data_IF_094259245356
#
_entry.id   IF_094259245356
#
_cell.length_a   1.000
_cell.length_b   1.000
_cell.length_c   1.000
_cell.angle_alpha   90.00
_cell.angle_beta   90.00
_cell.angle_gamma   90.00
#
_symmetry.space_group_name_H-M   'P 1'
#
loop_
_entity.id
_entity.type
_entity.pdbx_description
1 polymer ?
#
# COMPACT_ATOMS: atom_id res chain seq x y z
N UNK A 1 10.32 -13.89 5.26
CA UNK A 1 10.88 -14.34 3.90
C UNK A 1 12.39 -13.23 3.73
N UNK A 2 13.05 -13.66 2.90
CA UNK A 2 14.20 -13.02 2.33
C UNK A 2 14.23 -12.35 1.26
N UNK A 3 14.60 -11.15 1.17
CA UNK A 3 14.89 -10.87 -0.37
C UNK A 3 16.44 -10.84 -0.62
N UNK A 4 16.75 -11.76 -1.45
CA UNK A 4 18.05 -12.56 -1.91
C UNK A 4 18.33 -11.57 -3.04
N UNK A 5 17.93 -11.05 -3.71
CA UNK A 5 18.69 -9.87 -5.00
C UNK A 5 17.43 -8.97 -5.61
N UNK A 6 18.10 -7.74 -5.32
CA UNK A 6 17.23 -6.29 -6.49
C UNK A 6 17.78 -5.82 -7.05
N UNK A 7 17.23 -5.69 -8.10
CA UNK A 7 17.24 -5.02 -9.22
C UNK A 7 16.33 -3.86 -9.32
N UNK A 8 17.00 -2.74 -9.89
CA UNK A 8 16.19 -1.45 -9.91
C UNK A 8 16.59 -0.53 -11.32
N UNK A 9 15.81 -0.34 -12.61
CA UNK A 9 16.18 0.40 -13.42
C UNK A 9 15.24 1.49 -13.81
N UNK A 10 16.01 3.01 -13.63
CA UNK A 10 15.24 3.65 -13.94
C UNK A 10 14.09 3.91 -12.87
N UNK A 11 13.91 4.03 -11.56
CA UNK A 11 13.53 3.87 -10.55
C UNK A 11 13.95 5.34 -9.33
N UNK A 12 13.16 6.20 -9.44
CA UNK A 12 13.43 7.59 -8.81
C UNK A 12 14.60 7.96 -9.26
N UNK A 13 15.48 8.41 -8.65
CA UNK A 13 16.68 9.03 -8.95
C UNK A 13 17.57 8.15 -9.49
N UNK A 14 17.52 6.70 -9.09
CA UNK A 14 17.88 5.22 -9.64
C UNK A 14 18.23 5.08 -11.02
N UNK A 15 18.96 5.33 -11.69
CA UNK A 15 19.33 5.06 -13.19
C UNK A 15 19.43 3.21 -12.91
N UNK A 16 20.89 3.24 -11.91
CA UNK A 16 20.13 1.24 -12.06
C UNK A 16 21.10 1.28 -10.66
N UNK A 17 20.84 0.40 -9.87
CA UNK A 17 20.85 -0.31 -9.05
C UNK A 17 20.95 -1.82 -8.81
N UNK A 18 21.63 -3.02 -8.37
CA UNK A 18 21.61 -4.13 -8.80
C UNK A 18 22.69 -4.79 -7.58
N UNK A 19 21.93 -5.51 -6.45
CA UNK A 19 22.61 -6.19 -5.49
C UNK A 19 22.24 -7.29 -4.70
N UNK A 20 22.78 -8.17 -4.92
CA UNK A 20 22.65 -9.41 -4.48
C UNK A 20 22.68 -9.70 -2.89
N UNK A 21 21.78 -9.99 -1.92
CA UNK A 21 21.67 -9.96 -0.49
C UNK A 21 22.18 -10.98 -0.02
N UNK A 22 23.46 -11.11 0.40
CA UNK A 22 23.52 -12.54 0.96
C UNK A 22 23.66 -12.91 2.44
N UNK A 23 22.78 -11.70 3.20
CA UNK A 23 23.27 -11.39 4.85
C UNK A 23 21.74 -10.89 5.70
N UNK A 24 21.58 -10.84 6.07
CA UNK A 24 20.30 -10.87 7.59
C UNK A 24 20.22 -9.49 7.66
N UNK A 25 21.75 -8.43 7.78
CA UNK A 25 21.37 -7.27 8.48
C UNK A 25 22.24 -6.50 6.63
N UNK A 26 21.41 -5.50 6.29
CA UNK A 26 22.49 -4.90 5.62
C UNK A 26 22.29 -3.22 5.92
N UNK A 27 23.34 -2.62 5.55
CA UNK A 27 23.68 -1.03 5.82
C UNK A 27 23.96 -0.50 4.41
N UNK A 28 23.00 0.81 4.40
CA UNK A 28 22.99 0.95 3.37
C UNK A 28 23.64 2.74 3.89
N UNK A 29 24.42 2.60 3.15
CA UNK A 29 25.51 4.13 3.26
C UNK A 29 25.64 5.16 2.50
N UNK A 30 25.24 6.29 2.68
CA UNK A 30 25.31 7.59 1.79
C UNK A 30 25.37 8.63 2.53
N UNK A 31 25.37 9.71 0.99
CA UNK A 31 24.87 11.14 1.45
C UNK A 31 23.39 10.91 1.61
N UNK A 32 22.68 12.56 2.28
CA UNK A 32 21.47 12.46 1.84
C UNK A 32 21.13 12.80 0.34
N UNK A 33 19.76 12.27 0.23
CA UNK A 33 19.08 12.15 -0.87
C UNK A 33 19.85 11.61 -2.04
N UNK A 34 21.01 10.49 -1.48
CA UNK A 34 21.40 9.38 -2.89
C UNK A 34 20.79 8.48 -3.02
N UNK A 35 19.46 8.41 -3.14
CA UNK A 35 18.67 6.92 -3.46
C UNK A 35 18.20 6.18 -2.14
N UNK A 36 18.59 6.05 -1.06
CA UNK A 36 18.75 4.87 -0.31
C UNK A 36 17.35 4.92 0.35
N UNK A 37 16.22 5.62 0.53
CA UNK A 37 15.33 5.93 0.91
C UNK A 37 14.60 5.33 -0.39
N UNK A 38 14.56 5.54 -1.56
CA UNK A 38 14.19 5.22 -2.98
C UNK A 38 14.36 3.69 -3.40
N UNK A 39 15.70 2.83 -2.81
CA UNK A 39 15.43 1.75 -2.44
C UNK A 39 14.94 0.78 -1.19
N UNK A 40 14.64 1.37 -0.46
CA UNK A 40 13.47 0.75 0.62
C UNK A 40 11.84 1.19 0.13
N UNK A 41 11.80 2.19 -0.51
CA UNK A 41 10.66 2.17 -1.00
C UNK A 41 10.43 1.33 -2.34
N UNK A 42 11.23 0.95 -3.32
CA UNK A 42 10.97 0.07 -4.18
C UNK A 42 10.85 -1.63 -3.89
N UNK A 43 11.19 -1.87 -2.35
CA UNK A 43 11.48 -3.07 -1.56
C UNK A 43 9.93 -2.87 -1.06
N UNK A 44 9.08 -1.90 -0.30
CA UNK A 44 8.50 -1.72 0.38
C UNK A 44 7.14 -1.86 -0.74
N UNK A 45 7.34 -1.18 -2.00
CA UNK A 45 6.13 -1.45 -3.21
C UNK A 45 5.64 -2.79 -3.80
N UNK A 46 6.83 -3.85 -3.52
CA UNK A 46 6.78 -5.41 -3.52
C UNK A 46 6.08 -5.81 -2.66
N UNK A 47 5.65 -5.29 -1.53
CA UNK A 47 4.97 -5.94 -0.61
C UNK A 47 3.32 -4.96 -0.53
N UNK A 48 3.15 -3.78 -0.67
CA UNK A 48 2.06 -3.23 -0.45
C UNK A 48 1.42 -2.99 -1.68
N UNK A 49 2.34 -3.08 -2.95
CA UNK A 49 1.43 -2.76 -4.26
C UNK A 49 1.51 -1.21 -4.31
N UNK A 50 1.99 -0.14 -3.75
CA UNK A 50 1.87 1.17 -3.75
C UNK A 50 2.97 1.87 -2.94
N UNK A 51 3.61 3.07 -2.95
CA UNK A 51 3.97 3.72 -2.41
C UNK A 51 3.53 4.73 -1.25
N UNK A 52 4.11 4.96 -0.29
CA UNK A 52 4.03 5.55 1.03
C UNK A 52 4.00 7.14 0.65
N UNK A 53 5.36 7.74 -0.41
CA UNK A 53 5.08 8.80 -0.54
C UNK A 53 4.63 9.50 -1.82
N UNK A 54 4.79 8.50 -2.82
CA UNK A 54 3.93 9.09 -4.73
C UNK A 54 2.38 8.68 -4.52
N UNK A 55 2.55 9.94 -5.07
CA UNK A 55 0.63 10.02 -5.29
C UNK A 55 0.09 9.49 -6.39
N UNK A 56 1.41 9.68 -7.41
CA UNK A 56 1.26 9.19 -8.64
C UNK A 56 2.55 7.90 -9.18
N UNK A 57 2.01 7.32 -10.27
CA UNK A 57 2.70 5.88 -10.50
C UNK A 57 3.69 6.70 -11.73
N UNK A 58 3.35 7.93 -12.14
CA UNK A 58 4.81 8.73 -12.49
C UNK A 58 5.71 9.19 -11.84
N UNK A 59 5.45 9.54 -10.63
CA UNK A 59 6.51 9.98 -9.80
C UNK A 59 7.93 8.78 -9.66
N UNK A 60 7.50 7.69 -9.49
CA UNK A 60 8.54 6.72 -9.35
C UNK A 60 9.17 6.56 -10.35
N UNK A 61 9.27 7.20 -11.74
CA UNK A 61 10.03 6.92 -12.53
C UNK A 61 10.86 7.97 -12.42
N UNK A 62 12.49 7.71 -13.21
CA UNK A 62 13.27 8.86 -13.33
C UNK A 62 13.15 9.63 -14.26
N UNK A 63 12.96 11.05 -14.18
CA UNK A 63 13.25 11.95 -15.06
C UNK A 63 13.68 11.48 -16.40
N UNK A 64 12.65 12.20 -17.35
CA UNK A 64 12.81 11.39 -19.08
C UNK A 64 12.66 10.09 -19.54
N UNK A 65 12.30 9.21 -18.45
CA UNK A 65 12.16 8.07 -18.86
C UNK A 65 11.11 7.03 -19.05
N UNK A 66 10.81 6.45 -19.69
CA UNK A 66 9.23 6.39 -19.89
C UNK A 66 8.61 5.01 -18.80
N UNK A 67 9.61 4.03 -18.64
CA UNK A 67 9.10 3.73 -17.58
C UNK A 67 10.32 2.97 -16.39
N UNK A 68 10.15 2.52 -15.44
CA UNK A 68 10.59 1.83 -13.80
C UNK A 68 10.68 0.46 -14.25
N UNK A 69 11.62 -0.05 -13.44
CA UNK A 69 11.67 -1.60 -13.72
C UNK A 69 11.73 -2.06 -12.00
N UNK A 70 11.20 -2.95 -11.30
CA UNK A 70 12.20 -3.49 -9.74
C UNK A 70 11.57 -4.77 -9.97
N UNK A 71 12.92 -5.57 -10.28
CA UNK A 71 13.06 -7.06 -10.18
C UNK A 71 13.63 -7.53 -8.92
N UNK A 72 13.21 -8.70 -8.03
CA UNK A 72 13.57 -9.21 -6.98
C UNK A 72 13.39 -10.55 -7.15
N UNK A 73 14.50 -11.10 -6.13
CA UNK A 73 14.38 -12.51 -6.03
C UNK A 73 13.99 -12.78 -4.06
N UNK A 74 13.09 -13.61 -4.37
CA UNK A 74 12.79 -13.64 -3.01
C UNK A 74 12.57 -14.76 -2.03
N UNK A 75 13.14 -15.66 -0.87
CA UNK A 75 13.31 -16.64 -0.80
C UNK A 75 12.32 -16.69 0.64
N UNK A 76 11.08 -17.76 0.40
CA UNK A 76 9.82 -17.99 1.02
C UNK A 76 10.00 -19.41 1.63
N UNK A 77 9.06 -19.37 2.66
CA UNK A 77 9.03 -20.69 3.51
C UNK A 77 8.46 -22.01 2.52
N UNK A 78 7.99 -21.66 1.69
CA UNK A 78 7.53 -22.65 0.37
C UNK A 78 8.32 -22.76 -0.94
N UNK A 79 8.56 -21.39 -1.16
CA UNK A 79 9.32 -21.72 -2.46
C UNK A 79 10.39 -20.18 -2.68
N UNK A 80 11.32 -20.48 -3.18
CA UNK A 80 11.82 -18.75 -4.29
C UNK A 80 10.65 -18.11 -4.84
N UNK A 81 10.88 -17.15 -4.92
CA UNK A 81 9.36 -16.75 -5.65
C UNK A 81 10.52 -15.20 -6.36
N UNK A 82 10.36 -15.40 -7.80
CA UNK A 82 10.85 -14.03 -8.48
C UNK A 82 9.87 -12.75 -8.92
N UNK A 83 9.94 -11.69 -8.56
CA UNK A 83 9.03 -10.82 -9.02
C UNK A 83 9.51 -9.45 -10.03
N UNK A 84 8.95 -9.26 -10.56
CA UNK A 84 9.27 -8.21 -11.50
C UNK A 84 8.08 -7.39 -11.74
N UNK A 85 8.31 -5.86 -11.65
CA UNK A 85 7.42 -5.06 -11.72
C UNK A 85 7.64 -3.90 -12.30
N UNK A 86 7.29 -3.93 -13.47
CA UNK A 86 7.19 -2.29 -14.28
C UNK A 86 6.12 -1.24 -14.25
N UNK A 87 6.76 -0.83 -13.88
CA UNK A 87 5.57 1.23 -14.28
C UNK A 87 5.83 1.69 -15.00
N UNK A 88 5.08 2.27 -16.10
CA UNK A 88 5.10 3.06 -16.73
C UNK A 88 4.59 4.18 -16.82
N UNK A 89 4.68 5.49 -17.45
CA UNK A 89 4.33 6.42 -17.33
C UNK A 89 2.86 7.25 -17.54
N UNK A 90 2.25 6.15 -18.35
CA UNK A 90 0.71 5.53 -18.69
C UNK A 90 0.12 5.88 -17.30
N UNK A 91 0.91 5.68 -16.22
CA UNK A 91 0.11 4.81 -14.87
C UNK A 91 0.11 3.36 -15.01
N UNK A 92 0.00 2.58 -16.39
CA UNK A 92 -0.03 1.26 -16.64
C UNK A 92 1.19 -0.03 -15.52
N UNK A 93 0.82 -0.62 -14.95
CA UNK A 93 1.93 -1.56 -14.57
C UNK A 93 1.47 -2.88 -15.22
N UNK A 94 2.84 -3.76 -15.72
CA UNK A 94 3.10 -4.95 -15.93
C UNK A 94 3.89 -5.75 -14.67
N UNK A 95 2.99 -7.00 -14.34
CA UNK A 95 3.81 -7.80 -13.32
C UNK A 95 4.23 -8.89 -14.21
N UNK A 96 5.22 -9.81 -13.74
CA UNK A 96 5.53 -11.44 -13.66
C UNK A 96 5.74 -11.42 -12.69
N UNK A 97 5.58 -12.81 -11.92
CA UNK A 97 5.36 -13.93 -10.99
C UNK A 97 6.19 -15.21 -11.47
N UNK A 98 7.63 -15.67 -11.15
CA UNK A 98 8.51 -16.56 -11.86
C UNK A 98 8.10 -16.92 -13.40
N UNK A 99 8.43 -15.55 -13.59
CA UNK A 99 8.45 -15.21 -15.36
C UNK A 99 6.65 -15.17 -15.93
N UNK A 100 5.74 -15.99 -15.29
CA UNK A 100 4.17 -15.09 -15.72
C UNK A 100 3.80 -14.18 -15.64
N UNK A 101 3.45 -13.45 -16.99
CA UNK A 101 2.66 -12.44 -16.57
C UNK A 101 1.13 -12.37 -15.65
N UNK A 102 1.19 -11.32 -15.02
CA UNK A 102 -0.46 -11.23 -14.52
C UNK A 102 -1.22 -10.00 -14.93
N UNK A 103 -2.44 -10.71 -14.60
CA UNK A 103 -3.85 -9.59 -15.10
C UNK A 103 -3.87 -8.41 -14.31
N UNK A 104 -3.54 -8.75 -12.86
CA UNK A 104 -3.92 -7.62 -12.05
C UNK A 104 -3.27 -7.39 -11.30
N UNK A 105 -1.66 -6.67 -11.72
CA UNK A 105 -0.50 -6.30 -11.13
C UNK A 105 -0.73 -5.48 -9.78
N UNK A 106 -1.68 -5.10 -9.67
CA UNK A 106 -1.52 -4.76 -7.97
C UNK A 106 -2.17 -5.47 -7.40
N UNK A 107 -3.22 -6.09 -7.46
CA UNK A 107 -4.18 -7.13 -6.43
C UNK A 107 -3.05 -8.71 -6.81
N UNK A 108 -2.86 -8.53 -7.73
CA UNK A 108 -1.56 -9.87 -7.94
C UNK A 108 -0.70 -10.42 -7.17
N UNK A 109 0.10 -8.53 -6.93
CA UNK A 109 1.48 -8.50 -6.04
C UNK A 109 1.11 -8.64 -4.68
N UNK A 110 0.02 -8.57 -4.17
CA UNK A 110 -0.21 -8.44 -2.87
C UNK A 110 -0.26 -9.89 -1.98
N UNK A 111 0.14 -10.63 -1.21
CA UNK A 111 0.90 -11.52 -0.94
C UNK A 111 1.81 -12.59 -1.05
N UNK A 112 2.42 -12.11 -2.06
CA UNK A 112 3.59 -12.45 -2.79
C UNK A 112 4.92 -12.47 -1.43
N UNK A 113 5.05 -10.68 -0.97
CA UNK A 113 5.93 -10.85 -0.13
C UNK A 113 5.92 -9.83 1.28
N UNK A 114 6.45 -9.69 2.24
CA UNK A 114 5.89 -9.09 3.17
C UNK A 114 6.92 -7.75 3.84
N UNK A 115 6.34 -6.97 4.03
CA UNK A 115 7.55 -5.93 4.79
C UNK A 115 6.93 -4.92 5.88
N UNK A 116 7.75 -4.78 7.02
CA UNK A 116 7.53 -3.78 7.85
C UNK A 116 8.43 -2.80 7.40
N UNK A 117 8.27 -1.70 7.25
CA UNK A 117 9.24 -0.32 7.18
C UNK A 117 8.96 0.80 8.34
N UNK A 118 9.73 0.78 8.80
CA UNK A 118 10.34 2.49 9.87
C UNK A 118 10.69 3.13 9.54
N UNK A 119 10.05 4.34 9.62
CA UNK A 119 10.55 5.26 9.00
C UNK A 119 10.14 6.45 10.13
N UNK A 120 10.70 7.80 10.59
CA UNK A 120 10.62 9.18 10.68
C UNK A 120 8.77 8.85 10.95
N UNK A 121 8.39 9.49 9.57
CA UNK A 121 6.49 9.56 9.61
C UNK A 121 6.35 8.87 10.46
N UNK A 122 6.67 7.16 10.99
CA UNK A 122 5.52 6.83 12.23
C UNK A 122 5.26 7.62 13.22
N UNK A 123 6.07 8.40 13.33
CA UNK A 123 5.60 9.66 14.97
C UNK A 123 4.34 10.36 14.15
N UNK A 124 3.61 10.69 13.18
CA UNK A 124 2.56 10.86 12.78
C UNK A 124 0.93 9.86 13.17
N UNK A 125 1.35 8.54 13.44
CA UNK A 125 0.52 7.89 13.88
C UNK A 125 -0.24 8.25 15.20
N UNK A 126 0.61 8.48 16.18
CA UNK A 126 0.24 9.17 17.45
C UNK A 126 -0.53 10.54 17.23
N UNK A 127 1.07 11.28 16.39
CA UNK A 127 0.09 12.98 16.49
C UNK A 127 -0.75 13.30 15.27
N UNK A 128 -0.65 12.80 14.42
CA UNK A 128 -1.70 12.88 13.06
C UNK A 128 -3.10 12.86 13.53
N UNK A 129 -3.58 13.05 12.29
CA UNK A 129 -4.75 13.19 12.09
C UNK A 129 -5.19 11.72 11.92
N UNK A 130 -6.63 11.75 11.87
CA UNK A 130 -7.37 10.41 11.88
C UNK A 130 -6.93 9.60 10.01
N UNK A 131 -7.07 10.37 9.34
CA UNK A 131 -6.97 9.81 7.69
C UNK A 131 -5.61 9.20 7.76
N UNK A 132 -4.32 9.98 8.51
CA UNK A 132 -3.55 9.26 8.26
C UNK A 132 -2.95 7.81 9.28
N UNK A 133 -3.53 7.67 10.38
CA UNK A 133 -4.47 6.43 11.17
C UNK A 133 -5.11 5.53 10.00
N UNK A 134 -5.89 5.89 9.21
CA UNK A 134 -6.48 5.32 8.26
C UNK A 134 -6.13 4.67 7.48
N UNK A 135 -5.10 5.65 6.71
CA UNK A 135 -3.80 5.57 5.76
C UNK A 135 -3.27 3.89 5.71
N UNK A 136 -2.38 4.47 7.37
CA UNK A 136 -1.84 3.40 7.65
C UNK A 136 -2.29 1.66 7.86
N UNK A 137 -3.37 1.89 8.44
CA UNK A 137 -4.48 0.66 8.72
C UNK A 137 -4.68 0.11 7.53
N UNK A 138 -5.49 0.91 6.57
CA UNK A 138 -5.58 0.11 4.77
C UNK A 138 -4.30 -0.43 4.35
N UNK A 139 -3.34 0.33 4.29
CA UNK A 139 -1.93 -0.20 3.80
C UNK A 139 -1.14 -1.79 4.31
N UNK A 140 -1.29 -2.16 5.92
CA UNK A 140 -1.21 -3.16 6.04
C UNK A 140 -2.30 -4.61 6.34
N UNK A 141 -3.61 -3.89 6.31
CA UNK A 141 -4.52 -4.87 5.69
C UNK A 141 -4.44 -4.93 4.11
N UNK A 142 -4.31 -4.51 3.18
CA UNK A 142 -3.95 -4.69 1.87
C UNK A 142 -3.03 -5.49 1.66
N UNK A 143 -1.87 -5.41 2.47
CA UNK A 143 -0.78 -6.15 2.55
C UNK A 143 -1.11 -7.92 2.48
N UNK A 144 -1.59 -7.94 3.83
CA UNK A 144 -2.80 -9.69 4.18
C UNK A 144 -3.88 -9.36 3.81
N UNK A 145 -4.27 -9.03 2.87
CA UNK A 145 -5.54 -9.52 1.94
C UNK A 145 -5.55 -9.04 0.82
N UNK A 146 -5.48 -9.85 -0.28
CA UNK A 146 -6.44 -9.59 -1.48
C UNK A 146 -7.79 -9.29 -1.39
N UNK A 147 -8.68 -10.21 -0.50
CA UNK A 147 -9.92 -9.47 -0.48
C UNK A 147 -10.13 -8.19 0.01
N UNK A 148 -9.90 -7.88 1.31
CA UNK A 148 -9.66 -6.64 1.58
C UNK A 148 -9.11 -5.21 0.50
N UNK A 149 -8.08 -5.98 -0.32
CA UNK A 149 -7.44 -4.53 -1.22
C UNK A 149 -8.64 -5.06 -2.49
N UNK A 150 -9.59 -5.67 -2.99
CA UNK A 150 -10.41 -5.87 -3.70
C UNK A 150 -11.64 -4.52 -3.14
N UNK A 151 -12.26 -5.05 -1.79
CA UNK A 151 -13.43 -4.37 -1.11
C UNK A 151 -13.05 -3.10 -1.40
N UNK A 152 -11.75 -2.25 -0.69
CA UNK A 152 -11.36 -1.30 -0.18
C UNK A 152 -10.96 -0.32 -1.70
N UNK A 153 -10.95 -0.97 -3.26
CA UNK A 153 -10.83 -0.44 -4.32
C UNK A 153 -11.87 0.16 -4.61
N UNK A 154 -13.05 -1.07 -4.38
CA UNK A 154 -14.23 -1.41 -4.76
C UNK A 154 -15.05 0.35 -4.34
N UNK A 155 -14.69 0.61 -2.50
CA UNK A 155 -15.23 1.26 -1.80
C UNK A 155 -15.07 2.41 -2.68
N UNK A 156 -13.73 2.91 -2.76
CA UNK A 156 -12.74 4.21 -2.99
C UNK A 156 -13.83 4.60 -4.31
N UNK A 157 -13.94 3.42 -5.79
CA UNK A 157 -14.33 3.60 -6.94
C UNK A 157 -15.89 4.46 -6.72
N UNK A 158 -16.59 3.73 -5.42
CA UNK A 158 -18.12 3.97 -5.32
C UNK A 158 -18.22 5.34 -4.55
N UNK A 159 -17.38 5.66 -3.85
CA UNK A 159 -17.14 7.05 -3.38
C UNK A 159 -16.91 8.38 -4.50
N UNK A 160 -16.18 7.92 -5.05
CA UNK A 160 -15.51 8.71 -6.17
C UNK A 160 -16.65 9.03 -7.16
N UNK A 161 -17.13 7.98 -7.83
CA UNK A 161 -18.47 7.84 -8.81
C UNK A 161 -20.02 8.45 -8.13
N UNK A 162 -20.10 8.33 -6.99
CA UNK A 162 -21.30 8.96 -6.15
C UNK A 162 -20.94 10.64 -5.79
N UNK A 163 -19.59 10.84 -5.61
CA UNK A 163 -19.13 12.40 -5.37
C UNK A 163 -19.18 13.13 -7.00
N UNK A 164 -18.96 12.48 -8.30
CA UNK A 164 -18.97 12.67 -9.34
C UNK A 164 -20.43 13.11 -9.81
N UNK A 165 -21.47 12.26 -9.24
CA UNK A 165 -22.65 12.06 -9.74
C UNK A 165 -23.15 13.25 -8.91
N UNK A 166 -22.69 13.73 -7.61
CA UNK A 166 -23.56 14.55 -6.92
C UNK A 166 -23.56 15.94 -7.60
N UNK A 167 -22.15 16.24 -7.79
CA UNK A 167 -21.73 17.77 -8.75
C UNK A 167 -21.90 17.63 -10.00
N UNK A 168 -22.29 16.56 -11.13
CA UNK A 168 -22.96 16.41 -12.03
C UNK A 168 -24.74 16.65 -12.16
N UNK A 169 -25.27 16.19 -11.67
CA UNK A 169 -26.57 16.44 -10.68
C UNK A 169 -26.98 17.70 -10.48
N UNK A 170 -26.19 18.49 -9.48
CA UNK A 170 -26.27 19.54 -9.41
C UNK A 170 -26.14 20.61 -10.19
N UNK A 171 -24.71 20.52 -11.08
CA UNK A 171 -24.45 21.62 -12.34
C UNK A 171 -25.59 21.33 -13.78
N UNK A 172 -26.44 19.80 -13.63
CA UNK A 172 -27.22 19.92 -14.93
C UNK A 172 -28.56 19.90 -14.43
N UNK A 173 -28.95 20.59 -12.81
CA UNK A 173 -30.19 20.26 -12.53
C UNK A 173 -30.95 19.30 -12.85
N UNK A 174 -30.79 18.43 -11.96
CA UNK A 174 -31.03 16.76 -12.62
C UNK A 174 -32.38 16.78 -11.36
N UNK A 175 -33.36 16.22 -11.90
CA UNK A 175 -34.18 15.73 -11.03
C UNK A 175 -34.47 14.90 -10.07
N UNK A 176 -34.77 15.33 -8.67
CA UNK A 176 -34.30 14.77 -7.41
C UNK A 176 -34.62 12.85 -7.65
N UNK A 177 -36.05 12.44 -7.99
CA UNK A 177 -36.21 11.65 -8.43
C UNK A 177 -35.03 10.49 -9.00
N UNK A 178 -34.84 10.80 -10.31
CA UNK A 178 -33.38 10.56 -11.22
C UNK A 178 -32.04 10.22 -10.72
N UNK A 179 -32.34 11.37 -9.74
CA UNK A 179 -31.33 11.68 -8.79
C UNK A 179 -30.80 10.48 -7.91
N UNK A 180 -31.87 9.99 -6.74
CA UNK A 180 -32.30 8.98 -6.13
C UNK A 180 -32.15 7.56 -6.41
N UNK A 181 -32.30 7.43 -7.90
CA UNK A 181 -32.37 6.00 -8.44
C UNK A 181 -30.74 5.79 -8.74
N UNK A 182 -30.19 6.81 -8.96
CA UNK A 182 -28.59 6.43 -9.42
C UNK A 182 -27.76 6.35 -8.00
N UNK A 183 -28.01 6.89 -7.70
CA UNK A 183 -27.53 7.18 -6.19
C UNK A 183 -27.66 5.59 -5.20
N UNK A 184 -28.98 5.29 -5.77
CA UNK A 184 -29.02 3.85 -4.54
C UNK A 184 -28.08 2.61 -5.35
N UNK A 185 -27.50 3.07 -6.47
CA UNK A 185 -26.48 1.79 -6.78
C UNK A 185 -25.06 2.12 -6.10
N UNK A 186 -24.97 3.03 -6.30
CA UNK A 186 -23.61 3.49 -5.46
C UNK A 186 -23.22 2.95 -4.10
N UNK A 187 -24.68 3.48 -3.15
CA UNK A 187 -25.09 3.66 -2.14
C UNK A 187 -25.43 1.95 -1.61
N UNK A 188 -25.72 1.17 -2.35
CA UNK A 188 -25.64 0.00 -2.23
C UNK A 188 -24.39 -0.82 -2.07
N UNK A 189 -23.31 -0.48 -2.81
CA UNK A 189 -21.69 -0.59 -3.10
C UNK A 189 -21.20 0.09 -1.64
N UNK A 190 -21.63 1.20 -1.44
CA UNK A 190 -20.66 1.70 -0.22
C UNK A 190 -20.92 0.93 1.10
N UNK A 191 -22.69 0.56 0.95
CA UNK A 191 -22.82 -0.39 2.25
C UNK A 191 -21.88 -1.68 2.20
N UNK A 192 -22.09 -2.29 1.45
CA UNK A 192 -21.68 -3.63 1.53
C UNK A 192 -20.59 -3.74 1.51
N UNK A 193 -19.44 -2.88 0.63
CA UNK A 193 -18.13 -3.58 0.88
C UNK A 193 -17.52 -2.31 2.34
N UNK A 194 -18.38 -1.22 2.79
CA UNK A 194 -17.89 -0.54 3.83
C UNK A 194 -17.76 -1.39 4.79
N UNK A 195 -19.23 -2.27 4.90
CA UNK A 195 -18.87 -3.12 5.62
C UNK A 195 -18.22 -3.76 6.30
N UNK A 196 -17.74 -4.71 5.09
CA UNK A 196 -16.35 -5.69 5.22
C UNK A 196 -15.56 -5.19 5.55
N UNK A 197 -14.82 -3.67 5.14
CA UNK A 197 -13.78 -2.68 5.55
C UNK A 197 -13.81 -2.68 7.35
N UNK A 198 -14.81 -2.05 7.67
CA UNK A 198 -15.09 -2.26 9.07
C UNK A 198 -14.89 -3.30 10.06
N UNK A 199 -15.55 -4.47 9.40
CA UNK A 199 -14.63 -5.22 10.32
C UNK A 199 -13.67 -6.02 10.31
N UNK A 200 -13.06 -5.97 9.66
CA UNK A 200 -11.66 -6.07 8.97
C UNK A 200 -10.72 -5.13 9.55
N UNK A 201 -11.23 -3.74 9.63
CA UNK A 201 -10.23 -2.33 10.62
C UNK A 201 -10.40 -2.89 11.94
N UNK A 202 -11.69 -3.19 12.30
CA UNK A 202 -12.29 -3.37 13.76
C UNK A 202 -11.30 -4.77 14.27
N UNK A 203 -11.34 -5.93 14.17
CA UNK A 203 -10.43 -7.41 13.72
C UNK A 203 -9.18 -7.09 14.31
N UNK A 204 -8.54 -6.37 12.84
CA UNK A 204 -7.28 -6.03 12.94
C UNK A 204 -6.68 -5.16 14.10
N UNK A 205 -7.23 -3.94 14.42
CA UNK A 205 -7.20 -2.98 15.91
C UNK A 205 -7.24 -4.14 17.18
N UNK A 206 -8.10 -4.77 17.13
CA UNK A 206 -8.27 -5.95 18.39
C UNK A 206 -7.18 -6.53 18.52
N UNK A 207 -6.82 -7.19 17.62
CA UNK A 207 -5.55 -8.12 17.14
C UNK A 207 -4.37 -7.33 17.88
N UNK A 208 -3.86 -6.15 16.96
CA UNK A 208 -2.46 -5.42 17.15
C UNK A 208 -2.71 -4.82 18.88
N UNK A 209 -3.87 -4.85 19.42
CA UNK A 209 -3.55 -3.84 21.15
C UNK A 209 -3.19 -4.87 21.71
N UNK A 210 -3.23 -6.06 22.10
CA UNK A 210 -2.42 -7.01 22.98
C UNK A 210 -0.73 -6.55 22.91
N UNK A 211 -0.15 -6.65 21.55
CA UNK A 211 1.23 -6.59 21.10
C UNK A 211 1.41 -5.23 21.43
N UNK A 212 0.35 -4.35 21.12
CA UNK A 212 0.80 -3.23 21.44
C UNK A 212 1.18 -2.62 22.98
N UNK A 213 0.38 -3.51 23.83
CA UNK A 213 0.02 -2.98 24.99
C UNK A 213 1.07 -3.42 25.59
N UNK A 214 1.55 -4.91 24.97
CA UNK A 214 2.81 -5.59 25.80
C UNK A 214 4.08 -4.82 25.33
N UNK A 215 4.54 -4.40 24.35
CA UNK A 215 5.53 -3.69 23.85
C UNK A 215 5.68 -2.47 24.43
N UNK A 216 4.67 -1.29 24.79
CA UNK A 216 4.79 -0.31 25.50
C UNK A 216 4.84 -0.62 27.21
N UNK A 217 4.20 -1.93 27.71
CA UNK A 217 5.22 -2.23 29.21
C UNK A 217 6.04 -2.28 29.24
N UNK A 218 6.60 -3.20 28.27
CA UNK A 218 8.24 -3.10 28.38
C UNK A 218 9.08 -1.90 28.04
N UNK A 219 8.82 -1.27 27.11
CA UNK A 219 9.46 0.30 26.99
C UNK A 219 9.24 0.86 28.13
N UNK A 220 7.96 1.17 28.79
CA UNK A 220 7.88 2.10 29.66
C UNK A 220 7.82 1.70 31.34
N UNK A 221 8.14 0.11 31.59
CA UNK A 221 8.56 -0.91 32.57
C UNK A 221 7.61 -0.40 33.86
N UNK A 222 6.22 -0.54 32.60
CA UNK A 222 4.79 -0.68 33.47
C UNK A 222 4.32 0.48 34.14
N UNK A 223 4.52 1.81 33.42
CA UNK A 223 4.60 3.13 34.23
C UNK A 223 3.45 3.80 32.92
N UNK A 224 3.43 2.96 32.05
CA UNK A 224 1.83 3.67 30.92
C UNK A 224 1.33 2.58 30.64
N UNK A 225 -0.03 2.49 29.96
CA UNK A 225 -1.15 1.38 29.57
C UNK A 225 -1.17 2.45 28.35
N UNK A 226 -1.60 1.46 27.22
CA UNK A 226 -1.53 2.05 26.31
C UNK A 226 -3.52 1.13 25.82
N UNK A 227 -4.16 1.84 24.93
CA UNK A 227 -5.62 0.90 24.02
C UNK A 227 -6.15 2.25 23.39
N UNK A 228 -6.15 0.94 22.04
CA UNK A 228 -6.19 1.29 20.59
C UNK A 228 -8.34 1.32 20.76
N UNK A 229 -8.70 2.08 20.01
CA UNK A 229 -10.41 2.32 20.14
C UNK A 229 -10.24 2.06 18.52
N UNK A 230 -11.68 1.94 17.90
CA UNK A 230 -12.04 2.26 16.47
C UNK A 230 -13.51 2.14 16.74
N UNK A 231 -13.62 3.74 16.55
CA UNK A 231 -15.51 3.64 16.40
C UNK A 231 -15.73 3.26 15.39
#
# INVERSE_FOLDING_TARGET
>A
MLLKRLKLTNFRNIEHFEEDFNTLKIIILGQNAQGKSNILEAVNILAKSSSDRALRDNELINFNKEFALINSDIKTSDDDIEISLQINTTGRRKLKINGVSKKAPQADLIGNFFTVMFAADDLYLIKGSPSLRRKWLDSNLTQLSKIYHNHFATYQKSITQKNALLKSAFESGMSRKSLQEQLSIWNKQIIEYGAEILLQRVDYVNKIESFAKQFLNDMSSGNETLQLNYF
#
